data_IF_172525241596
#
_entry.id   IF_172525241596
#
_cell.length_a   1.000
_cell.length_b   1.000
_cell.length_c   1.000
_cell.angle_alpha   90.00
_cell.angle_beta   90.00
_cell.angle_gamma   90.00
#
_symmetry.space_group_name_H-M   'P 1'
#
loop_
_entity.id
_entity.type
_entity.pdbx_description
1 polymer ?
#
# COMPACT_ATOMS: atom_id res chain seq x y z
N UNK A 1 -16.41 -26.33 22.53
CA UNK A 1 -15.12 -25.89 21.44
C UNK A 1 -15.90 -27.15 19.85
N UNK A 2 -16.17 -26.92 19.07
CA UNK A 2 -15.84 -27.74 17.75
C UNK A 2 -14.31 -27.52 17.74
N UNK A 3 -14.16 -28.97 17.75
CA UNK A 3 -12.41 -29.63 17.48
C UNK A 3 -12.18 -29.27 15.98
N UNK A 4 -10.99 -28.41 15.89
CA UNK A 4 -10.63 -27.70 14.60
C UNK A 4 -10.52 -29.26 13.52
N UNK A 5 -10.55 -29.07 12.15
CA UNK A 5 -10.54 -29.95 11.52
C UNK A 5 -8.86 -30.51 10.96
N UNK A 6 -8.24 -31.38 11.16
CA UNK A 6 -6.48 -31.24 11.08
C UNK A 6 -6.10 -31.00 9.77
N UNK A 7 -7.04 -31.02 9.01
CA UNK A 7 -7.14 -30.67 7.48
C UNK A 7 -6.57 -29.72 6.92
N UNK A 8 -7.10 -28.48 7.89
CA UNK A 8 -6.80 -27.48 7.65
C UNK A 8 -5.68 -26.75 9.06
N UNK A 9 -4.82 -27.50 9.28
CA UNK A 9 -3.68 -27.50 10.20
C UNK A 9 -2.69 -27.01 9.36
N UNK A 10 -2.33 -26.72 8.17
CA UNK A 10 -1.48 -26.26 7.18
C UNK A 10 -1.44 -24.84 7.66
N UNK A 11 -2.60 -24.38 7.58
CA UNK A 11 -3.10 -22.88 7.47
C UNK A 11 -2.30 -21.97 8.91
N UNK A 12 -2.12 -23.00 10.04
CA UNK A 12 -1.41 -22.29 11.04
C UNK A 12 0.15 -22.75 11.43
N UNK A 13 0.78 -22.80 10.37
CA UNK A 13 2.34 -23.53 10.31
C UNK A 13 2.61 -21.90 9.54
N UNK A 14 4.00 -21.53 9.87
CA UNK A 14 4.73 -20.57 9.67
C UNK A 14 4.97 -21.12 8.04
N UNK A 15 5.52 -19.98 7.18
CA UNK A 15 5.93 -19.95 5.81
C UNK A 15 6.62 -19.13 5.48
N UNK A 16 7.80 -19.12 4.82
CA UNK A 16 8.69 -18.44 4.54
C UNK A 16 8.61 -17.17 3.06
N UNK A 17 8.72 -16.19 3.65
CA UNK A 17 8.20 -15.13 1.86
C UNK A 17 9.81 -14.22 1.95
N UNK A 18 10.48 -14.59 0.97
CA UNK A 18 11.57 -14.22 0.91
C UNK A 18 12.44 -14.25 2.10
N UNK A 19 13.34 -13.34 2.39
CA UNK A 19 14.33 -13.54 3.72
C UNK A 19 13.35 -13.48 5.01
N UNK A 20 12.05 -13.24 4.89
CA UNK A 20 11.18 -13.26 5.99
C UNK A 20 9.89 -14.65 6.65
N UNK A 21 9.65 -14.85 7.53
CA UNK A 21 9.33 -15.65 7.74
C UNK A 21 7.85 -15.21 8.54
N UNK A 22 6.95 -15.55 7.89
CA UNK A 22 4.83 -15.33 8.34
C UNK A 22 4.86 -16.27 10.09
N UNK A 23 4.80 -16.08 10.41
CA UNK A 23 4.18 -16.78 11.90
C UNK A 23 2.99 -17.75 11.61
N UNK A 24 1.80 -18.14 10.12
CA UNK A 24 0.60 -18.42 10.24
C UNK A 24 0.23 -18.19 8.71
N UNK A 25 -0.44 -19.16 7.82
CA UNK A 25 -0.65 -18.73 6.13
C UNK A 25 -2.16 -17.87 6.18
N UNK A 26 -2.66 -16.90 7.46
CA UNK A 26 -2.98 -15.92 7.59
C UNK A 26 -2.87 -14.45 6.99
N UNK A 27 -3.07 -13.94 5.68
CA UNK A 27 -2.29 -12.82 5.19
C UNK A 27 -3.50 -11.53 5.27
N UNK A 28 -3.81 -10.69 5.72
CA UNK A 28 -4.70 -9.43 5.44
C UNK A 28 -4.25 -8.69 4.35
N UNK A 29 -4.66 -9.26 2.91
CA UNK A 29 -4.67 -8.17 1.88
C UNK A 29 -4.62 -6.69 2.23
N UNK A 30 -4.02 -5.58 1.03
CA UNK A 30 -4.12 -4.66 1.25
C UNK A 30 -5.76 -4.14 0.72
N UNK A 31 -6.48 -3.12 1.54
CA UNK A 31 -7.63 -2.54 1.46
C UNK A 31 -7.72 -1.07 2.35
N UNK A 32 -8.36 -0.26 1.85
CA UNK A 32 -9.01 1.25 2.58
C UNK A 32 -9.68 0.79 3.66
N UNK A 33 -9.87 1.66 4.49
CA UNK A 33 -10.62 1.55 5.59
C UNK A 33 -11.06 3.08 5.87
N UNK A 34 -10.27 4.26 4.78
CA UNK A 34 -10.56 5.81 4.83
C UNK A 34 -10.10 6.26 6.21
N UNK A 35 -9.26 6.04 6.44
CA UNK A 35 -7.96 6.44 7.24
C UNK A 35 -7.13 7.71 6.59
N UNK A 36 -6.85 6.82 5.44
CA UNK A 36 -6.10 7.74 5.14
C UNK A 36 -4.49 8.30 5.66
N UNK A 37 -3.97 9.15 5.10
CA UNK A 37 -3.01 9.63 6.15
C UNK A 37 -3.07 10.69 7.04
N UNK A 38 -4.15 11.34 7.27
CA UNK A 38 -4.82 12.01 8.18
C UNK A 38 -4.69 11.46 9.35
N UNK A 39 -5.18 9.74 9.41
CA UNK A 39 -5.50 9.63 10.52
C UNK A 39 -4.31 7.89 10.65
N UNK A 40 -3.22 8.51 11.15
CA UNK A 40 -2.24 7.04 11.32
C UNK A 40 -2.43 6.37 12.35
N UNK A 41 -3.31 6.86 13.70
CA UNK A 41 -3.22 6.31 15.17
C UNK A 41 -4.33 5.39 14.41
N UNK A 42 -5.40 5.57 14.05
CA UNK A 42 -6.58 4.52 13.40
C UNK A 42 -5.85 3.92 12.31
N UNK A 43 -4.82 3.85 11.68
CA UNK A 43 -4.65 2.69 10.70
C UNK A 43 -3.88 1.74 11.61
N UNK A 44 -3.21 2.11 12.40
CA UNK A 44 -1.92 1.61 13.02
C UNK A 44 -3.01 0.83 14.10
N UNK A 45 -4.00 1.15 14.94
CA UNK A 45 -4.97 0.68 15.92
C UNK A 45 -5.53 -0.53 14.98
N UNK A 46 -6.43 -0.33 13.85
CA UNK A 46 -7.35 -1.03 12.94
C UNK A 46 -6.37 -2.34 12.77
N UNK A 47 -4.82 -1.81 12.09
CA UNK A 47 -4.32 -3.15 11.67
C UNK A 47 -3.64 -3.91 12.92
N UNK A 48 -3.15 -3.38 13.50
CA UNK A 48 -2.33 -4.03 15.28
C UNK A 48 -3.59 -4.81 15.98
N UNK A 49 -4.50 -4.46 15.62
CA UNK A 49 -5.88 -5.23 16.60
C UNK A 49 -6.06 -6.54 15.33
N UNK A 50 -5.73 -6.34 14.61
CA UNK A 50 -5.72 -7.80 13.49
C UNK A 50 -4.59 -8.59 13.49
N UNK A 51 -3.76 -7.95 14.10
CA UNK A 51 -2.25 -8.72 14.41
C UNK A 51 -2.62 -9.41 15.74
N UNK A 52 -2.76 -8.91 16.53
CA UNK A 52 -3.27 -9.29 17.95
C UNK A 52 -4.07 -10.36 18.22
N UNK A 53 -4.94 -10.41 16.89
CA UNK A 53 -6.27 -11.83 16.48
C UNK A 53 -5.79 -12.65 15.79
N UNK A 54 -4.11 -12.47 15.61
CA UNK A 54 -3.13 -13.84 15.07
C UNK A 54 -2.73 -13.72 13.38
N UNK A 55 -3.69 -12.73 13.00
CA UNK A 55 -2.65 -12.81 11.33
C UNK A 55 -1.41 -12.82 11.24
N UNK A 56 -0.79 -13.37 10.22
CA UNK A 56 0.51 -13.48 10.24
C UNK A 56 1.13 -12.35 9.44
N UNK A 57 0.48 -11.80 8.80
CA UNK A 57 0.78 -10.13 8.08
C UNK A 57 -0.85 -9.49 7.65
N UNK A 58 -0.16 -8.41 8.05
CA UNK A 58 -1.32 -7.57 7.64
C UNK A 58 -0.50 -6.04 6.62
N UNK A 59 -1.33 -5.86 5.63
CA UNK A 59 -0.64 -4.54 4.73
C UNK A 59 -1.63 -3.55 4.89
N UNK A 60 -1.11 -2.32 4.54
CA UNK A 60 -1.80 -0.82 4.72
C UNK A 60 -3.22 -0.90 3.81
N UNK A 61 -3.33 0.01 3.27
CA UNK A 61 -4.31 0.39 2.47
C UNK A 61 -2.92 0.56 1.07
N UNK A 62 -3.97 0.99 -0.30
CA UNK A 62 -3.10 1.19 -1.11
C UNK A 62 -2.22 2.33 -0.74
N UNK A 63 -0.84 3.00 -0.74
CA UNK A 63 -0.35 4.11 -0.79
C UNK A 63 0.66 4.59 -1.98
N UNK A 64 -0.05 6.05 -1.94
CA UNK A 64 0.09 7.07 -2.74
C UNK A 64 1.76 6.65 -2.72
N UNK A 65 2.86 6.92 -4.03
CA UNK A 65 4.35 6.95 -4.15
C UNK A 65 4.28 8.77 -3.95
N UNK A 66 3.65 9.62 -4.66
CA UNK A 66 3.65 10.47 -5.39
C UNK A 66 2.70 11.55 -5.09
N UNK A 67 3.04 12.53 -4.94
CA UNK A 67 2.16 13.98 -5.04
C UNK A 67 1.11 14.37 -6.64
N UNK A 68 1.83 13.40 -7.44
CA UNK A 68 1.28 13.88 -8.92
C UNK A 68 0.19 12.49 -8.77
N UNK A 69 0.14 11.51 -7.83
CA UNK A 69 -0.50 10.35 -7.95
C UNK A 69 -1.44 10.40 -7.16
N UNK A 70 -2.20 11.64 -6.29
CA UNK A 70 -2.69 11.63 -5.35
C UNK A 70 -4.16 11.23 -5.36
N UNK A 71 -4.41 10.48 -4.96
CA UNK A 71 -6.24 9.81 -4.50
C UNK A 71 -6.98 10.82 -3.41
N UNK A 72 -6.46 11.62 -2.86
CA UNK A 72 -7.35 12.06 -1.38
C UNK A 72 -6.60 11.18 -0.54
N UNK A 73 -5.96 12.40 0.31
CA UNK A 73 -5.46 11.65 1.41
C UNK A 73 -6.07 11.42 2.70
N UNK A 74 -7.36 11.35 2.87
CA UNK A 74 -8.66 10.90 4.27
C UNK A 74 -8.89 9.54 3.57
N UNK A 75 -8.49 8.63 2.56
CA UNK A 75 -9.25 7.67 1.40
C UNK A 75 -7.79 6.71 1.43
N UNK A 76 -7.06 7.37 0.65
CA UNK A 76 -5.41 6.38 1.11
C UNK A 76 -4.54 7.16 1.79
N UNK A 77 -3.39 6.03 2.27
CA UNK A 77 -2.17 6.36 2.89
C UNK A 77 -1.11 6.68 1.49
N UNK A 78 -0.31 7.34 2.38
CA UNK A 78 1.20 7.79 1.05
C UNK A 78 1.76 7.79 1.87
N UNK A 79 3.33 7.95 0.92
CA UNK A 79 4.39 7.91 1.25
C UNK A 79 5.48 8.54 0.65
N UNK A 80 4.86 9.80 0.57
CA UNK A 80 5.75 11.00 -0.25
C UNK A 80 7.35 11.51 0.30
N UNK A 81 6.99 11.61 1.57
CA UNK A 81 8.08 11.85 2.49
C UNK A 81 8.55 11.27 3.47
N UNK A 82 9.54 12.18 4.58
CA UNK A 82 9.86 11.44 6.14
C UNK A 82 8.59 11.91 6.68
N UNK A 83 7.86 12.64 6.87
CA UNK A 83 6.36 12.50 7.72
C UNK A 83 5.74 11.18 7.58
N UNK A 84 5.38 10.92 6.33
CA UNK A 84 4.70 9.73 5.90
C UNK A 84 5.46 8.31 6.26
N UNK A 85 6.83 8.37 6.48
CA UNK A 85 7.48 7.51 6.60
C UNK A 85 7.47 7.08 8.38
N UNK A 86 7.43 8.24 9.08
CA UNK A 86 6.93 8.40 10.43
C UNK A 86 5.73 7.69 11.04
N UNK A 87 4.83 7.81 10.44
CA UNK A 87 3.33 7.73 10.38
C UNK A 87 2.98 6.24 10.27
N UNK A 88 3.58 5.97 9.13
CA UNK A 88 4.15 4.12 8.72
C UNK A 88 4.42 3.62 9.61
N UNK A 89 5.67 4.10 10.30
CA UNK A 89 6.59 2.93 11.44
C UNK A 89 5.85 2.71 12.64
N UNK A 90 4.83 3.75 12.94
CA UNK A 90 3.56 3.84 13.74
C UNK A 90 3.09 2.59 13.49
N UNK A 91 2.24 1.72 12.17
CA UNK A 91 1.39 1.45 12.11
C UNK A 91 2.50 -0.09 12.24
N UNK A 92 2.97 -0.41 11.45
CA UNK A 92 4.37 -1.77 11.36
C UNK A 92 4.96 -1.47 12.66
N UNK A 93 5.48 -0.85 13.89
CA UNK A 93 5.75 -1.00 15.39
C UNK A 93 4.12 -2.13 16.06
N UNK A 94 3.34 -1.85 15.61
CA UNK A 94 1.88 -1.79 16.02
C UNK A 94 1.62 -3.54 15.61
N UNK A 95 2.12 -3.36 13.94
CA UNK A 95 2.14 -5.35 13.70
C UNK A 95 2.69 -6.05 14.30
N UNK A 96 4.04 -5.56 14.28
CA UNK A 96 5.34 -6.11 14.48
C UNK A 96 5.29 -6.71 16.66
N UNK A 97 4.91 -6.02 17.32
CA UNK A 97 4.32 -5.79 18.76
C UNK A 97 3.80 -7.57 18.81
N UNK A 98 2.85 -7.50 17.62
CA UNK A 98 1.95 -8.98 18.02
C UNK A 98 2.96 -10.07 17.03
N UNK A 99 4.24 -9.85 16.45
CA UNK A 99 4.29 -10.94 15.30
C UNK A 99 4.61 -10.97 13.92
N UNK A 100 3.45 -10.31 13.28
CA UNK A 100 2.85 -10.21 12.49
C UNK A 100 3.93 -9.22 11.50
N UNK A 101 3.77 -9.89 10.07
CA UNK A 101 4.45 -9.43 9.19
C UNK A 101 3.91 -7.94 8.86
N UNK A 102 4.33 -6.53 8.51
CA UNK A 102 4.08 -5.53 7.76
C UNK A 102 4.34 -5.30 6.40
N UNK A 103 3.28 -5.53 5.68
CA UNK A 103 3.24 -5.04 3.99
C UNK A 103 2.99 -3.50 3.16
N UNK A 104 3.10 -2.96 2.28
CA UNK A 104 2.73 -1.70 1.94
C UNK A 104 2.42 -2.41 0.57
N UNK A 105 1.47 -1.41 -0.41
CA UNK A 105 0.89 -1.32 -1.52
C UNK A 105 1.29 -0.09 -2.06
N UNK A 106 2.70 0.09 -2.95
CA UNK A 106 2.73 0.75 -4.01
C UNK A 106 1.97 1.09 -4.78
N UNK A 107 1.01 2.14 -4.56
CA UNK A 107 0.00 3.17 -6.01
C UNK A 107 0.27 4.15 -6.66
N UNK A 108 0.57 3.98 -7.86
CA UNK A 108 -0.06 5.05 -9.14
C UNK A 108 -0.92 4.82 -9.75
N UNK A 109 -1.88 6.10 -10.08
CA UNK A 109 -3.15 5.90 -10.27
C UNK A 109 -3.00 5.94 -12.04
N UNK A 110 -2.05 6.36 -12.46
CA UNK A 110 -1.84 6.38 -13.73
C UNK A 110 -2.87 7.55 -13.84
N UNK A 111 -4.05 7.33 -15.43
CA UNK A 111 -5.48 7.74 -15.98
C UNK A 111 -6.57 8.14 -14.92
N UNK A 112 -6.14 7.42 -14.01
CA UNK A 112 -7.14 7.15 -12.65
C UNK A 112 -6.78 8.06 -11.57
N UNK A 113 -5.76 8.90 -11.53
CA UNK A 113 -5.54 9.50 -9.92
C UNK A 113 -6.16 10.69 -10.69
N UNK A 114 -7.23 10.81 -9.16
CA UNK A 114 -7.99 12.50 -9.50
C UNK A 114 -6.99 13.13 -8.87
N UNK A 115 -6.23 13.14 -8.24
CA UNK A 115 -5.02 14.50 -8.10
C UNK A 115 -5.75 15.49 -7.26
N UNK A 116 -7.19 15.54 -6.81
CA UNK A 116 -7.65 16.03 -6.32
C UNK A 116 -6.93 17.78 -5.47
N UNK A 117 -6.68 17.03 -4.62
CA UNK A 117 -5.71 17.66 -3.18
C UNK A 117 -4.49 18.58 -3.75
N UNK A 118 -3.69 17.55 -4.61
CA UNK A 118 -2.22 18.15 -4.77
C UNK A 118 -2.25 18.88 -6.04
N UNK A 119 -3.64 18.69 -7.03
CA UNK A 119 -3.42 19.37 -7.92
C UNK A 119 -2.38 19.08 -9.09
N UNK A 120 -1.88 18.10 -9.38
CA UNK A 120 -0.45 17.63 -9.95
C UNK A 120 -1.22 17.11 -11.17
N UNK A 121 -0.84 16.97 -12.30
CA UNK A 121 -0.91 15.73 -13.27
C UNK A 121 -0.16 14.52 -13.57
N UNK A 122 -1.29 13.56 -13.20
CA UNK A 122 -0.61 11.88 -13.01
C UNK A 122 -0.38 12.09 -14.45
N UNK A 123 0.90 10.94 -15.08
CA UNK A 123 0.98 10.37 -16.16
C UNK A 123 0.31 8.58 -16.36
N UNK A 124 0.21 8.81 -17.69
CA UNK A 124 -1.02 7.67 -18.47
C UNK A 124 0.37 6.96 -19.65
N UNK A 125 -0.21 5.94 -19.74
CA UNK A 125 0.66 5.16 -21.57
C UNK A 125 -0.11 6.25 -22.40
N UNK A 126 -1.31 7.04 -22.49
CA UNK A 126 -1.76 7.99 -23.56
C UNK A 126 -2.56 9.42 -22.43
N UNK A 127 -2.59 10.09 -23.43
CA UNK A 127 -3.30 11.75 -23.02
C UNK A 127 -4.72 10.98 -22.92
N UNK A 128 -5.92 10.82 -22.08
CA UNK A 128 -7.04 10.25 -21.83
C UNK A 128 -7.53 10.38 -20.38
N UNK A 129 -8.97 10.60 -21.07
CA UNK A 129 -9.93 10.99 -19.78
C UNK A 129 -10.01 9.68 -18.71
N UNK A 130 -10.15 9.75 -17.34
CA UNK A 130 -10.56 8.53 -16.41
C UNK A 130 -11.33 7.86 -16.79
N UNK A 131 -11.81 6.82 -16.58
CA UNK A 131 -12.78 5.94 -16.98
C UNK A 131 -13.48 6.07 -15.28
N UNK A 132 -12.99 5.98 -14.26
CA UNK A 132 -14.01 6.00 -12.86
C UNK A 132 -13.56 7.41 -12.14
N UNK A 133 -12.61 8.50 -12.82
CA UNK A 133 -13.18 9.52 -12.19
C UNK A 133 -12.98 10.91 -12.72
N UNK A 134 -14.14 11.55 -12.11
CA UNK A 134 -14.85 12.52 -12.83
C UNK A 134 -14.21 13.69 -13.25
N UNK A 135 -13.48 14.61 -14.75
CA UNK A 135 -13.15 15.22 -15.09
C UNK A 135 -11.53 15.05 -14.94
N UNK A 136 -11.00 14.06 -14.85
CA UNK A 136 -9.76 13.64 -14.43
C UNK A 136 -9.23 13.33 -15.84
N UNK A 137 -7.50 14.01 -16.30
CA UNK A 137 -6.67 13.52 -17.18
C UNK A 137 -6.07 13.47 -16.64
N UNK A 138 -5.26 12.26 -17.46
CA UNK A 138 -3.62 12.23 -17.27
C UNK A 138 -2.92 12.80 -18.56
N UNK A 139 -1.46 12.65 -18.49
CA UNK A 139 -0.36 13.11 -19.19
C UNK A 139 0.30 12.18 -20.21
N UNK A 140 0.64 12.08 -21.39
CA UNK A 140 0.76 11.25 -22.08
C UNK A 140 2.57 10.85 -21.50
N UNK A 141 2.87 9.73 -20.78
CA UNK A 141 4.25 10.11 -20.50
C UNK A 141 5.49 9.30 -21.90
N UNK A 142 6.01 10.26 -21.72
CA UNK A 142 7.52 9.97 -23.02
C UNK A 142 8.69 9.22 -22.00
N UNK A 143 9.66 8.89 -22.58
CA UNK A 143 10.77 8.19 -22.16
C UNK A 143 11.13 8.57 -21.03
N UNK A 144 11.31 9.88 -21.03
CA UNK A 144 11.92 10.43 -19.73
C UNK A 144 11.04 10.21 -18.44
N UNK A 145 9.69 10.63 -18.70
CA UNK A 145 8.51 10.92 -17.50
C UNK A 145 8.66 8.67 -17.21
N UNK A 146 8.90 8.20 -17.79
CA UNK A 146 8.82 6.66 -17.45
C UNK A 146 9.94 6.13 -17.18
N UNK A 147 11.05 6.73 -17.28
CA UNK A 147 12.29 6.88 -16.02
C UNK A 147 11.88 7.76 -14.80
N UNK A 148 11.18 8.53 -14.88
CA UNK A 148 10.96 9.37 -13.79
C UNK A 148 10.27 8.53 -12.95
N UNK A 149 8.59 8.32 -13.36
CA UNK A 149 8.11 7.01 -12.70
C UNK A 149 8.79 5.86 -12.46
N UNK A 150 9.40 4.90 -12.53
CA UNK A 150 10.35 4.05 -12.08
C UNK A 150 11.40 4.59 -11.03
N UNK A 151 11.66 5.80 -10.73
CA UNK A 151 12.58 6.19 -9.58
C UNK A 151 11.55 6.86 -8.92
N UNK A 152 10.54 7.49 -9.06
CA UNK A 152 9.08 7.38 -8.06
C UNK A 152 8.47 5.71 -6.51
N UNK A 153 8.89 4.91 -7.80
CA UNK A 153 8.74 3.46 -6.98
C UNK A 153 10.12 3.24 -6.22
N UNK A 154 11.51 3.25 -6.98
CA UNK A 154 12.42 3.10 -6.61
C UNK A 154 12.56 3.66 -4.71
N UNK A 155 12.11 5.33 -4.71
CA UNK A 155 12.27 5.82 -3.86
C UNK A 155 11.00 5.72 -2.47
N UNK A 156 9.71 5.52 -3.25
CA UNK A 156 9.10 4.65 -2.19
C UNK A 156 9.52 3.41 -1.67
N UNK A 157 9.67 2.60 -2.13
CA UNK A 157 10.29 1.41 -1.64
C UNK A 157 11.58 1.78 -0.68
N UNK A 158 12.38 2.60 -0.60
CA UNK A 158 13.80 2.54 0.14
C UNK A 158 12.63 3.20 1.34
N UNK A 159 11.57 4.45 1.12
CA UNK A 159 11.17 5.12 2.31
C UNK A 159 10.11 4.43 2.77
N UNK A 160 9.43 2.53 2.41
CA UNK A 160 9.27 1.49 2.80
C UNK A 160 9.63 0.69 4.10
N UNK A 161 11.37 0.63 3.34
CA UNK A 161 12.52 -0.15 4.63
C UNK A 161 12.34 0.86 5.43
N UNK A 162 12.49 1.96 5.33
CA UNK A 162 12.75 2.89 6.46
C UNK A 162 11.76 3.00 7.73
N UNK A 163 10.06 3.34 6.93
CA UNK A 163 9.25 2.54 7.87
C UNK A 163 9.12 1.58 8.46
N UNK A 164 10.38 0.45 7.96
CA UNK A 164 9.94 -0.90 8.67
C UNK A 164 9.18 -2.27 7.86
N UNK A 165 8.61 -1.91 6.78
CA UNK A 165 7.79 -2.89 6.30
C UNK A 165 8.48 -3.80 5.76
N UNK A 166 7.64 -5.25 5.67
CA UNK A 166 8.22 -6.70 5.79
C UNK A 166 8.48 -6.74 3.84
N UNK A 167 7.31 -6.62 3.77
CA UNK A 167 6.38 -7.35 2.33
C UNK A 167 6.13 -5.69 1.94
N UNK A 168 6.81 -5.41 0.34
CA UNK A 168 6.29 -4.43 -0.65
C UNK A 168 5.52 -4.63 -1.80
N UNK A 169 4.59 -4.07 -2.45
CA UNK A 169 3.57 -4.57 -3.35
C UNK A 169 4.09 -3.27 -4.50
N UNK A 170 3.80 -3.70 -5.96
CA UNK A 170 3.56 -2.98 -6.69
C UNK A 170 1.88 -3.17 -7.21
N UNK A 171 1.27 -2.01 -7.16
CA UNK A 171 0.66 -2.31 -7.21
C UNK A 171 -0.23 -2.89 -8.83
N UNK A 172 -0.04 -3.31 -9.44
CA UNK A 172 -0.74 -3.95 -10.72
C UNK A 172 -2.07 -4.29 -11.34
N UNK A 173 -3.19 -4.00 -10.43
CA UNK A 173 -4.62 -4.34 -11.04
C UNK A 173 -5.74 -3.03 -11.15
N UNK A 174 -6.57 -3.18 -11.12
CA UNK A 174 -7.62 -2.25 -11.41
C UNK A 174 -7.47 -1.03 -12.40
N UNK A 175 -6.72 -1.38 -13.32
CA UNK A 175 -6.04 -0.25 -14.21
C UNK A 175 -5.44 0.86 -14.16
N UNK A 176 -4.52 0.74 -13.17
CA UNK A 176 -3.12 1.73 -12.59
C UNK A 176 -2.57 1.49 -13.26
N UNK A 177 -1.72 2.22 -13.00
CA UNK A 177 -0.79 2.84 -14.13
C UNK A 177 0.54 1.54 -14.21
N UNK A 178 1.01 0.21 -13.70
CA UNK A 178 1.43 -0.67 -14.10
C UNK A 178 0.78 -1.59 -14.76
N UNK A 179 -0.71 -1.58 -15.01
CA UNK A 179 -1.47 -2.40 -15.86
C UNK A 179 -2.34 -1.62 -17.30
N UNK A 180 -1.45 0.21 -17.04
CA UNK A 180 -2.08 0.78 -18.54
C UNK A 180 -1.04 0.60 -19.67
#
# INVERSE_FOLDING_TARGET
>A
HMARNPKHDILFEPIKIGPKTMKNRFYQVPHCIGAGSERPGTQAGHRGMKAEGGWGACCTEYCSISPESDDCHRVSARIWDQGDVINLRHLNDSLHKHGALGGVELWYGGSHAPCMESRAISYGPTSQASEFEYLTYCHEADLDDIKHLQNLYVEAAKRSVQAGFDIVYVYGAHSYLPLQ
#
